data_IF_970529701370
#
_entry.id   IF_970529701370
#
_cell.length_a   1.000
_cell.length_b   1.000
_cell.length_c   1.000
_cell.angle_alpha   90.00
_cell.angle_beta   90.00
_cell.angle_gamma   90.00
#
_symmetry.space_group_name_H-M   'P 1'
#
loop_
_entity.id
_entity.type
_entity.pdbx_description
1 polymer ?
#
# COMPACT_ATOMS: atom_id res chain seq x y z
N UNK A 1 -1.24 6.06 -3.89
CA UNK A 1 0.19 5.69 -4.19
C UNK A 1 0.31 4.53 -2.99
N UNK A 2 -0.30 4.10 -1.43
CA UNK A 2 0.03 3.15 -0.53
C UNK A 2 0.04 2.02 -1.13
N UNK A 3 -0.28 1.34 -1.75
CA UNK A 3 -0.08 0.04 -2.18
C UNK A 3 0.97 -0.42 -2.82
N UNK A 4 1.47 0.74 -3.79
CA UNK A 4 2.22 0.34 -4.45
C UNK A 4 3.83 -0.38 -3.52
N UNK A 5 3.95 0.23 -2.53
CA UNK A 5 5.07 -0.45 -1.94
C UNK A 5 4.71 -2.02 -1.66
N UNK A 6 4.10 -2.92 -1.86
CA UNK A 6 3.77 -4.37 -1.60
C UNK A 6 3.67 -5.05 -2.54
N UNK A 7 3.28 -4.09 -3.39
CA UNK A 7 2.78 -4.96 -5.25
C UNK A 7 4.50 -4.93 -5.44
N UNK A 8 5.57 -3.99 -5.14
CA UNK A 8 7.00 -3.84 -5.44
C UNK A 8 7.70 -5.55 -4.89
N UNK A 9 6.82 -5.99 -4.18
CA UNK A 9 7.28 -7.65 -3.36
C UNK A 9 6.91 -8.33 -4.11
N UNK A 10 6.00 -8.56 -5.01
CA UNK A 10 5.44 -9.49 -5.90
C UNK A 10 6.33 -10.30 -6.36
N UNK A 11 6.34 -11.66 -6.40
CA UNK A 11 7.31 -12.83 -7.50
C UNK A 11 7.61 -11.47 -8.77
N UNK A 12 7.05 -11.87 -9.63
CA UNK A 12 6.64 -11.15 -10.69
C UNK A 12 7.60 -9.70 -11.10
N UNK A 13 7.04 -8.91 -9.94
CA UNK A 13 8.15 -7.82 -9.83
C UNK A 13 9.81 -7.93 -9.39
N UNK A 14 9.82 -8.62 -8.38
CA UNK A 14 11.42 -9.41 -8.18
C UNK A 14 12.19 -9.70 -9.69
N UNK A 15 11.42 -10.64 -10.69
CA UNK A 15 12.17 -11.55 -11.53
C UNK A 15 11.98 -10.56 -12.34
N UNK A 16 11.67 -9.84 -12.67
CA UNK A 16 11.48 -8.93 -14.13
C UNK A 16 12.79 -9.59 -14.87
N UNK A 17 12.62 -9.96 -16.36
CA UNK A 17 13.80 -9.93 -17.36
C UNK A 17 14.36 -8.62 -17.63
N UNK A 18 14.85 -7.64 -17.13
CA UNK A 18 15.65 -6.91 -17.15
C UNK A 18 16.63 -6.98 -18.47
N UNK A 19 16.80 -6.00 -19.86
CA UNK A 19 17.76 -5.80 -20.56
C UNK A 19 19.05 -5.57 -20.08
N UNK A 20 20.20 -5.79 -19.96
CA UNK A 20 21.39 -5.97 -19.79
C UNK A 20 22.22 -3.84 -19.42
N UNK A 21 21.32 -3.37 -20.74
CA UNK A 21 21.66 -1.67 -20.34
C UNK A 21 21.01 -0.73 -19.68
N UNK A 22 20.03 -1.09 -19.00
CA UNK A 22 19.05 -0.40 -18.14
C UNK A 22 19.63 0.23 -16.92
N UNK A 23 20.07 1.17 -16.80
CA UNK A 23 20.05 1.92 -15.33
C UNK A 23 19.20 1.70 -14.50
N UNK A 24 19.82 1.47 -12.88
CA UNK A 24 18.48 1.72 -12.04
C UNK A 24 17.71 2.46 -11.93
N UNK A 25 17.66 3.76 -11.98
CA UNK A 25 16.72 4.76 -11.92
C UNK A 25 15.69 4.13 -12.92
N UNK A 26 16.31 3.78 -14.09
CA UNK A 26 14.91 3.41 -15.02
C UNK A 26 13.87 1.96 -14.33
N UNK A 27 14.62 0.64 -13.80
CA UNK A 27 14.50 0.29 -13.50
C UNK A 27 13.61 0.81 -12.43
N UNK A 28 13.67 1.39 -11.28
CA UNK A 28 12.59 1.65 -10.46
C UNK A 28 11.46 2.46 -11.24
N UNK A 29 11.66 3.60 -12.10
CA UNK A 29 10.55 4.29 -12.79
C UNK A 29 9.49 2.51 -13.59
N UNK A 30 10.30 1.99 -14.14
CA UNK A 30 9.14 0.86 -14.84
C UNK A 30 8.51 -0.04 -13.80
N UNK A 31 9.67 -0.26 -12.21
CA UNK A 31 8.51 -1.03 -11.50
C UNK A 31 7.69 -0.33 -10.71
N UNK A 32 8.21 1.59 -10.54
CA UNK A 32 6.46 2.25 -9.95
C UNK A 32 5.71 2.12 -10.81
N UNK A 33 5.86 2.25 -12.29
CA UNK A 33 4.91 2.42 -13.38
C UNK A 33 3.75 1.27 -13.80
N UNK A 34 4.48 0.00 -13.66
CA UNK A 34 3.69 -1.09 -13.19
C UNK A 34 3.04 -1.35 -11.91
N UNK A 35 3.34 -1.01 -10.90
CA UNK A 35 2.68 -1.17 -9.61
C UNK A 35 1.90 0.14 -9.92
N UNK A 36 1.68 1.11 -10.04
CA UNK A 36 0.86 2.64 -10.21
C UNK A 36 -0.67 2.39 -11.08
N UNK A 37 -0.39 1.29 -11.74
CA UNK A 37 -1.68 1.00 -12.59
C UNK A 37 -1.93 2.28 -13.72
N UNK A 38 -0.97 3.11 -14.15
CA UNK A 38 -0.92 4.09 -15.12
C UNK A 38 -0.90 3.16 -16.58
N UNK A 39 0.16 2.01 -16.45
CA UNK A 39 0.12 1.24 -17.38
C UNK A 39 -0.76 1.28 -18.45
N UNK A 40 -1.06 1.28 -19.60
CA UNK A 40 -1.87 1.08 -20.60
C UNK A 40 -2.87 2.27 -20.76
N UNK A 41 -3.03 3.37 -20.06
CA UNK A 41 -3.74 4.87 -19.60
C UNK A 41 -2.98 5.82 -20.17
N UNK A 42 -1.73 5.92 -19.29
CA UNK A 42 -0.62 7.27 -19.49
C UNK A 42 0.72 6.77 -20.06
N UNK A 43 0.71 5.53 -20.28
CA UNK A 43 1.82 5.46 -20.56
C UNK A 43 1.72 3.86 -21.50
N UNK A 44 2.00 3.87 -22.84
CA UNK A 44 1.89 3.26 -23.70
C UNK A 44 2.42 1.62 -23.57
N UNK A 45 1.79 0.70 -23.76
CA UNK A 45 2.18 -0.72 -22.83
C UNK A 45 3.85 -0.95 -23.87
N UNK A 46 3.85 -0.72 -24.89
CA UNK A 46 4.76 -0.98 -26.02
C UNK A 46 6.22 -0.37 -25.72
N UNK A 47 5.80 0.69 -25.26
CA UNK A 47 7.03 1.58 -24.57
C UNK A 47 7.86 1.19 -23.30
N UNK A 48 7.06 0.83 -22.47
CA UNK A 48 7.76 0.19 -21.65
C UNK A 48 7.74 -1.14 -21.48
N UNK A 49 7.81 -2.05 -22.37
CA UNK A 49 7.89 -3.57 -23.11
C UNK A 49 9.22 -3.60 -23.60
N UNK A 50 10.21 -2.15 -23.67
CA UNK A 50 11.06 -1.85 -24.01
C UNK A 50 12.20 -2.45 -23.43
N UNK A 51 12.10 -2.15 -22.00
CA UNK A 51 12.74 -1.95 -20.73
C UNK A 51 13.33 -3.91 -20.82
N UNK A 52 12.64 -5.24 -21.25
CA UNK A 52 12.96 -5.73 -21.03
C UNK A 52 13.12 -6.60 -21.96
N UNK A 53 13.65 -8.24 -21.21
CA UNK A 53 13.94 -8.99 -22.66
C UNK A 53 13.28 -9.76 -23.40
N UNK A 54 12.25 -10.12 -22.13
CA UNK A 54 10.82 -11.21 -22.37
C UNK A 54 9.60 -10.31 -21.93
N UNK A 55 8.71 -10.41 -23.06
CA UNK A 55 7.18 -9.43 -23.04
C UNK A 55 6.81 -9.79 -21.72
N UNK A 56 6.68 -9.16 -21.09
CA UNK A 56 5.97 -8.90 -19.86
C UNK A 56 4.39 -8.68 -19.56
N UNK A 57 3.85 -9.49 -18.92
CA UNK A 57 2.35 -8.86 -18.73
C UNK A 57 1.48 -7.80 -17.87
N UNK A 58 0.75 -7.19 -17.76
CA UNK A 58 0.39 -6.07 -17.00
C UNK A 58 -0.32 -6.85 -16.09
N UNK A 59 0.27 -6.53 -14.59
CA UNK A 59 -1.39 -7.39 -13.98
C UNK A 59 -2.39 -7.19 -13.75
N UNK A 60 -3.45 -8.35 -14.12
CA UNK A 60 -4.33 -8.34 -13.56
C UNK A 60 -5.16 -7.67 -13.03
N UNK A 61 -6.62 -7.08 -12.84
CA UNK A 61 -7.23 -6.79 -11.43
C UNK A 61 -7.52 -8.14 -10.40
N UNK A 62 -7.35 -8.97 -10.60
CA UNK A 62 -7.84 -9.89 -9.55
C UNK A 62 -6.38 -10.42 -8.99
N UNK A 63 -5.48 -10.55 -9.65
CA UNK A 63 -3.90 -10.92 -9.03
C UNK A 63 -3.16 -9.82 -8.07
N UNK A 64 -3.73 -8.83 -8.45
CA UNK A 64 -3.27 -7.34 -7.90
C UNK A 64 -4.17 -7.27 -6.50
N UNK A 65 -5.49 -7.88 -6.52
CA UNK A 65 -6.46 -7.87 -5.15
C UNK A 65 -5.72 -8.69 -4.49
N UNK A 66 -5.70 -10.08 -5.33
CA UNK A 66 -5.21 -11.35 -4.19
C UNK A 66 -3.95 -11.22 -3.81
N UNK A 67 -2.74 -10.21 -4.29
CA UNK A 67 -2.12 -10.13 -4.10
C UNK A 67 -1.83 -9.30 -2.77
N UNK A 68 -2.71 -8.17 -2.90
CA UNK A 68 -3.01 -6.70 -1.71
C UNK A 68 -3.49 -7.25 -0.75
N UNK A 69 -4.51 -8.52 -0.69
CA UNK A 69 -4.83 -9.24 0.74
C UNK A 69 -4.52 -10.22 1.22
N UNK A 70 -3.00 -10.20 0.78
CA UNK A 70 -2.01 -11.18 1.43
C UNK A 70 -1.13 -10.47 2.32
N UNK A 71 -1.62 -8.97 2.23
CA UNK A 71 -0.43 -7.92 3.14
C UNK A 71 -1.45 -8.34 4.74
N UNK A 72 -0.37 -7.92 5.97
CA UNK A 72 -0.91 -8.39 7.16
C UNK A 72 0.25 -7.99 7.98
N UNK A 73 -0.09 -7.78 9.39
CA UNK A 73 0.94 -7.55 10.18
C UNK A 73 1.09 -5.63 9.95
N UNK A 74 0.86 -4.68 9.45
CA UNK A 74 0.79 -3.87 9.84
C UNK A 74 0.63 -3.08 10.52
N UNK A 75 1.10 -2.05 10.71
CA UNK A 75 1.32 -1.20 11.93
C UNK A 75 0.73 0.27 11.52
N UNK A 76 -0.25 1.25 11.94
CA UNK A 76 -0.56 2.27 11.62
C UNK A 76 -0.23 3.45 12.79
N UNK A 77 -0.01 4.26 12.79
CA UNK A 77 0.49 5.64 13.72
C UNK A 77 -0.56 6.65 13.21
N UNK A 78 -1.15 7.14 13.98
CA UNK A 78 -1.56 8.75 13.79
C UNK A 78 -1.20 10.01 14.97
N UNK A 79 -0.51 11.16 14.19
CA UNK A 79 0.17 12.29 14.70
C UNK A 79 -1.63 12.81 15.52
N UNK A 80 -2.68 12.74 15.26
CA UNK A 80 -3.71 13.63 15.65
C UNK A 80 -5.35 12.09 16.12
N UNK A 81 -5.96 12.51 16.98
CA UNK A 81 -6.94 11.75 17.17
C UNK A 81 -7.92 11.41 15.93
N UNK A 82 -8.62 9.54 15.71
CA UNK A 82 -9.23 9.77 14.79
C UNK A 82 -10.41 9.85 14.90
N UNK A 83 -10.84 11.17 13.93
CA UNK A 83 -12.40 11.45 13.84
C UNK A 83 -13.68 11.27 14.13
N UNK A 84 -13.72 9.58 13.35
CA UNK A 84 -14.51 8.62 12.51
C UNK A 84 -13.74 7.64 12.33
N UNK A 85 -14.28 6.26 12.49
CA UNK A 85 -14.79 4.94 12.14
C UNK A 85 -13.85 4.56 10.56
N UNK A 86 -13.99 5.39 9.79
CA UNK A 86 -13.71 4.85 8.26
C UNK A 86 -12.27 4.70 8.09
N UNK A 87 -11.36 5.22 9.30
CA UNK A 87 -9.82 5.46 8.99
C UNK A 87 -9.64 3.68 9.49
N UNK A 88 -10.77 3.06 10.51
CA UNK A 88 -10.01 1.87 10.73
C UNK A 88 -10.29 0.84 9.54
N UNK A 89 -11.73 0.99 8.91
CA UNK A 89 -12.18 0.66 7.81
C UNK A 89 -11.35 0.20 6.73
N UNK A 90 -10.72 1.27 6.69
CA UNK A 90 -9.79 1.66 5.33
C UNK A 90 -8.68 0.90 5.53
N UNK A 91 -8.22 1.03 6.75
CA UNK A 91 -6.50 0.73 7.32
C UNK A 91 -6.97 -0.95 7.07
N UNK A 92 -7.49 -1.68 7.83
CA UNK A 92 -8.07 -2.81 7.08
C UNK A 92 -7.50 -3.62 6.09
N UNK A 93 -8.04 -2.67 4.77
CA UNK A 93 -7.97 -3.15 3.60
C UNK A 93 -6.47 -3.27 3.17
N UNK A 94 -5.62 -2.78 4.23
CA UNK A 94 -4.18 -2.54 3.77
C UNK A 94 -3.21 -3.55 4.95
N UNK A 95 -3.95 -4.26 5.46
CA UNK A 95 -3.40 -5.77 6.66
C UNK A 95 -3.32 -4.98 7.92
N UNK A 96 -3.59 -3.84 7.67
CA UNK A 96 -3.13 -3.31 9.62
C UNK A 96 -3.89 -3.97 10.74
N UNK A 97 -2.98 -4.32 11.57
CA UNK A 97 -3.17 -4.77 12.75
C UNK A 97 -3.27 -4.35 14.21
N UNK A 98 -1.96 -3.23 13.73
CA UNK A 98 -1.95 -2.29 15.25
C UNK A 98 -2.11 -0.69 14.53
N UNK A 99 -2.78 -0.29 15.45
CA UNK A 99 -3.32 1.58 15.63
C UNK A 99 -2.59 2.11 16.95
N UNK A 100 -1.67 2.89 16.51
CA UNK A 100 -1.39 3.76 17.94
C UNK A 100 -2.12 5.26 17.42
N UNK A 101 -2.50 6.39 18.35
CA UNK A 101 -2.79 7.38 17.95
C UNK A 101 -3.20 8.20 19.47
N UNK A 102 -3.32 9.37 19.47
CA UNK A 102 -3.52 10.33 20.77
C UNK A 102 -4.94 9.75 21.44
N UNK A 103 -6.04 9.86 20.77
CA UNK A 103 -7.20 9.54 21.63
C UNK A 103 -7.91 10.81 22.18
N UNK A 104 -8.75 10.91 22.44
CA UNK A 104 -9.77 12.59 22.77
C UNK A 104 -10.36 12.86 21.98
N UNK A 105 -10.76 11.96 21.07
CA UNK A 105 -12.10 12.08 19.94
C UNK A 105 -13.39 11.93 20.98
N UNK A 106 -14.40 12.74 20.37
CA UNK A 106 -15.67 12.62 21.18
C UNK A 106 -16.26 10.80 20.81
N UNK A 107 -15.26 10.62 19.41
CA UNK A 107 -16.23 9.25 19.25
C UNK A 107 -14.80 8.52 19.28
N UNK A 108 -14.03 8.54 20.53
CA UNK A 108 -13.32 7.17 20.81
C UNK A 108 -13.56 6.07 20.92
N UNK A 109 -14.99 5.90 21.26
CA UNK A 109 -15.86 4.08 21.25
C UNK A 109 -16.20 3.95 20.16
N UNK A 110 -16.83 5.03 18.93
CA UNK A 110 -16.71 3.96 17.36
C UNK A 110 -15.55 3.44 16.49
N UNK A 111 -14.22 4.06 17.28
CA UNK A 111 -13.04 3.40 17.01
C UNK A 111 -12.44 2.08 17.50
N UNK A 112 -12.70 2.28 18.69
CA UNK A 112 -12.66 0.96 19.39
C UNK A 112 -13.47 -0.20 18.98
N UNK A 113 -14.60 0.30 19.25
CA UNK A 113 -15.61 -1.00 18.45
C UNK A 113 -15.46 -1.55 17.40
N UNK A 114 -14.89 -0.33 16.45
CA UNK A 114 -13.92 -0.58 14.85
C UNK A 114 -12.78 -1.47 14.72
N UNK A 115 -12.08 -1.31 15.86
CA UNK A 115 -10.82 -2.04 16.18
C UNK A 115 -11.20 -3.50 16.68
N UNK A 116 -11.86 -3.37 17.53
CA UNK A 116 -12.01 -5.05 18.07
C UNK A 116 -13.31 -5.64 16.60
N UNK A 117 -14.15 -5.26 16.29
CA UNK A 117 -14.74 -5.79 15.11
C UNK A 117 -13.33 -6.48 14.00
N UNK A 118 -12.72 -5.59 13.74
CA UNK A 118 -11.79 -6.21 12.69
C UNK A 118 -10.49 -7.10 13.10
N UNK A 119 -10.47 -7.14 14.53
CA UNK A 119 -9.45 -8.04 15.78
C UNK A 119 -8.21 -7.22 15.19
N UNK A 120 -8.05 -5.90 15.82
CA UNK A 120 -6.98 -4.74 15.47
C UNK A 120 -6.77 -4.60 17.39
N UNK A 121 -5.42 -4.32 17.09
CA UNK A 121 -4.77 -3.82 18.22
C UNK A 121 -4.79 -2.21 18.67
N UNK A 122 -5.81 -1.75 19.64
CA UNK A 122 -5.80 -0.14 19.27
C UNK A 122 -4.84 0.42 20.82
N UNK A 123 -4.00 1.11 20.20
CA UNK A 123 -3.08 1.85 21.45
C UNK A 123 -3.12 3.64 21.36
N UNK A 124 -3.86 3.51 22.40
CA UNK A 124 -4.21 5.47 22.84
C UNK A 124 -2.69 6.26 23.70
N UNK A 125 -2.33 7.46 23.23
CA UNK A 125 -0.84 7.35 23.00
C UNK A 125 -0.79 8.26 24.34
N UNK A 126 -1.74 8.96 24.34
CA UNK A 126 -1.94 10.57 25.17
C UNK A 126 -0.83 11.43 24.54
N UNK A 127 -0.24 11.19 23.69
CA UNK A 127 0.61 12.23 22.78
C UNK A 127 0.32 12.77 21.57
N UNK A 128 0.30 13.93 20.90
CA UNK A 128 -0.32 14.38 19.92
C UNK A 128 1.16 14.69 19.15
N UNK A 129 1.23 14.52 17.81
CA UNK A 129 3.03 14.64 17.18
C UNK A 129 2.92 15.46 15.79
N UNK A 130 2.16 16.94 16.40
CA UNK A 130 2.26 18.04 15.00
C UNK A 130 3.21 18.68 14.55
N UNK A 131 3.76 18.33 13.67
CA UNK A 131 5.12 19.52 12.91
C UNK A 131 4.31 20.25 11.91
N UNK A 132 5.27 21.31 12.15
CA UNK A 132 5.14 22.84 11.17
C UNK A 132 6.00 22.92 10.53
#
# INVERSE_FOLDING_TARGET
MRNCRWLRQHPTVLTLPWKPTIKRSERSNAIDVLCSGVLGNEIPLEQWQEYFTIPVPPFSQEERKSWLQKQTGVVMSSDAFLPFRDNIDCAKQFGVKFVAHPGGSVRDQEIIDACDEHDMTLIHTGLRLFHH
#
